data_IF_625879799027
#
_entry.id   IF_625879799027
#
_cell.length_a   1.000
_cell.length_b   1.000
_cell.length_c   1.000
_cell.angle_alpha   90.00
_cell.angle_beta   90.00
_cell.angle_gamma   90.00
#
_symmetry.space_group_name_H-M   'P 1'
#
loop_
_entity.id
_entity.type
_entity.pdbx_description
1 polymer ?
#
# COMPACT_ATOMS: atom_id res chain seq x y z
N UNK A 1 0.64 7.12 -0.59
CA UNK A 1 1.20 6.14 -0.33
C UNK A 1 -0.08 5.23 0.53
N UNK A 2 -0.23 4.48 0.83
CA UNK A 2 -1.52 3.65 2.34
C UNK A 2 -0.43 2.88 3.08
N UNK A 3 -0.30 3.34 4.13
CA UNK A 3 0.73 2.40 5.04
C UNK A 3 0.02 2.75 6.30
N UNK A 4 0.61 1.45 7.30
CA UNK A 4 -0.20 1.71 8.92
C UNK A 4 1.43 1.52 9.87
N UNK A 5 0.63 1.99 10.65
CA UNK A 5 2.32 2.08 12.21
C UNK A 5 2.66 1.22 12.49
N UNK A 6 3.79 0.45 12.02
CA UNK A 6 4.31 -0.59 12.61
C UNK A 6 5.92 -0.27 13.42
N UNK A 7 6.50 -1.38 14.01
CA UNK A 7 7.69 -1.75 13.62
C UNK A 7 8.69 -1.30 12.52
N UNK A 8 8.66 -2.40 11.82
CA UNK A 8 9.01 -2.34 10.51
C UNK A 8 8.93 -1.28 9.23
N UNK A 9 7.55 -0.52 9.79
CA UNK A 9 7.31 0.47 8.98
C UNK A 9 7.59 1.86 9.19
N UNK A 10 8.11 2.05 10.74
CA UNK A 10 8.57 3.53 11.21
C UNK A 10 9.76 3.98 10.34
N UNK A 11 10.44 3.27 9.81
CA UNK A 11 11.50 4.17 8.83
C UNK A 11 11.36 4.50 7.42
N UNK A 12 10.26 3.63 7.06
CA UNK A 12 9.47 4.32 5.90
C UNK A 12 8.55 5.33 6.31
N UNK A 13 8.06 5.58 7.56
CA UNK A 13 7.07 6.69 7.77
C UNK A 13 7.95 8.03 8.16
N UNK A 14 8.96 8.11 8.53
CA UNK A 14 10.24 8.91 8.85
C UNK A 14 10.32 9.70 7.71
N UNK A 15 10.66 8.40 6.72
CA UNK A 15 11.33 8.93 5.11
C UNK A 15 10.23 9.73 4.35
N UNK A 16 8.77 9.13 3.92
CA UNK A 16 7.74 10.30 3.83
C UNK A 16 7.44 11.39 4.72
N UNK A 17 7.93 11.37 5.97
CA UNK A 17 7.74 12.93 6.81
C UNK A 17 8.38 13.58 6.41
N UNK A 18 9.45 13.94 5.25
CA UNK A 18 10.88 14.65 4.72
C UNK A 18 10.18 14.40 3.34
N UNK A 19 9.17 13.65 2.75
CA UNK A 19 8.61 13.72 1.09
C UNK A 19 7.23 14.52 0.97
N UNK A 20 7.63 14.40 -0.38
CA UNK A 20 5.59 15.15 -0.77
C UNK A 20 5.06 14.11 -0.97
N UNK A 21 5.32 12.82 -0.71
CA UNK A 21 4.07 11.70 -0.84
C UNK A 21 2.88 12.07 0.12
N UNK A 22 1.87 11.91 -0.30
CA UNK A 22 0.93 12.25 0.92
C UNK A 22 0.45 10.54 1.18
N UNK A 23 0.69 10.64 2.03
CA UNK A 23 0.80 9.32 3.20
C UNK A 23 -1.08 9.61 4.18
N UNK A 24 -1.74 8.25 3.57
CA UNK A 24 -2.77 7.96 4.26
C UNK A 24 -2.74 6.50 5.13
N UNK A 25 -3.09 6.74 6.11
CA UNK A 25 -3.28 5.86 7.48
C UNK A 25 -4.56 4.82 7.16
N UNK A 26 -4.62 3.44 7.25
CA UNK A 26 -5.27 2.65 7.11
C UNK A 26 -5.32 1.50 8.28
N UNK A 27 -6.12 0.79 8.48
CA UNK A 27 -6.65 -0.46 9.57
C UNK A 27 -6.30 -1.37 9.61
N UNK A 28 -6.67 -2.09 7.80
CA UNK A 28 -6.44 -3.48 7.24
C UNK A 28 -5.50 -3.30 6.41
N UNK A 29 -4.94 -4.10 5.99
CA UNK A 29 -3.66 -4.60 4.97
C UNK A 29 -4.08 -4.52 3.23
N UNK A 30 -5.46 -5.30 3.58
CA UNK A 30 -6.72 -5.66 2.53
C UNK A 30 -7.03 -4.63 2.07
N UNK A 31 -7.34 -3.40 3.06
CA UNK A 31 -7.76 -2.59 2.57
C UNK A 31 -7.30 -1.86 1.80
N UNK A 32 -5.75 -1.20 2.27
CA UNK A 32 -5.08 -0.33 1.89
C UNK A 32 -4.39 -0.96 0.10
N UNK A 33 -4.68 -2.27 -0.31
CA UNK A 33 -3.98 -2.96 -1.27
C UNK A 33 -5.71 -3.07 -2.59
N UNK A 34 -6.90 -2.07 -1.53
CA UNK A 34 -8.04 -1.83 -2.49
C UNK A 34 -7.80 -0.46 -3.33
N UNK A 35 -7.40 0.61 -2.04
CA UNK A 35 -7.15 1.67 -1.65
C UNK A 35 -6.19 1.62 -3.13
N UNK A 36 -4.81 1.31 -2.95
CA UNK A 36 -4.13 1.37 -4.12
C UNK A 36 -4.34 1.23 -5.42
N UNK A 37 -5.40 -0.12 -5.53
CA UNK A 37 -5.84 -0.39 -7.01
C UNK A 37 -6.52 0.40 -7.48
N UNK A 38 -8.03 1.21 -6.37
CA UNK A 38 -8.87 1.90 -7.45
C UNK A 38 -8.32 3.41 -7.88
N UNK A 39 -7.15 3.30 -6.78
CA UNK A 39 -6.72 4.78 -7.86
C UNK A 39 -5.62 4.36 -8.27
N UNK A 40 -5.21 3.55 -8.84
CA UNK A 40 -4.78 3.40 -10.01
C UNK A 40 -5.62 2.85 -11.15
N UNK A 41 -6.70 2.10 -10.71
CA UNK A 41 -7.56 2.23 -11.78
C UNK A 41 -8.50 3.56 -12.25
N UNK A 42 -8.57 4.50 -11.14
CA UNK A 42 -9.41 5.91 -11.72
C UNK A 42 -8.31 6.89 -12.02
N UNK A 43 -7.16 7.00 -11.71
CA UNK A 43 -6.34 7.83 -12.04
C UNK A 43 -5.26 7.86 -13.08
N UNK A 44 -5.45 6.35 -13.81
CA UNK A 44 -3.89 5.94 -14.14
C UNK A 44 -2.82 6.20 -13.60
N UNK A 45 -2.32 6.59 -12.22
CA UNK A 45 -1.28 7.31 -12.04
C UNK A 45 -0.77 5.99 -10.94
N UNK A 46 0.39 5.04 -10.50
CA UNK A 46 0.74 4.11 -9.80
C UNK A 46 0.04 4.76 -8.09
N UNK A 47 0.22 3.66 -7.26
CA UNK A 47 -0.02 4.04 -5.62
C UNK A 47 0.29 2.79 -5.33
N UNK A 48 0.79 3.12 -3.98
CA UNK A 48 1.53 2.15 -3.20
C UNK A 48 1.46 1.78 -1.81
N UNK A 49 0.94 0.58 -1.37
CA UNK A 49 0.40 0.17 -0.12
C UNK A 49 1.78 -0.40 0.48
N UNK A 50 1.64 -0.26 1.88
CA UNK A 50 2.99 -0.77 2.76
C UNK A 50 2.01 -1.52 3.91
N UNK A 51 3.05 -2.63 3.94
CA UNK A 51 2.55 -3.84 5.31
C UNK A 51 3.96 -4.09 6.19
N UNK A 52 3.54 -4.50 6.92
CA UNK A 52 4.49 -5.56 8.11
C UNK A 52 4.68 -6.78 7.72
N UNK A 53 5.79 -7.60 7.72
CA UNK A 53 6.14 -8.44 7.75
C UNK A 53 5.18 -9.48 8.21
N UNK A 54 5.15 -10.92 7.73
CA UNK A 54 3.74 -11.95 8.25
C UNK A 54 2.81 -12.08 7.70
N UNK A 55 1.73 -11.62 8.75
CA UNK A 55 0.49 -11.82 8.25
C UNK A 55 0.35 -10.98 7.49
N UNK A 56 0.98 -9.72 7.59
CA UNK A 56 0.15 -8.21 6.72
C UNK A 56 0.80 -8.15 5.73
N UNK A 57 1.69 -9.21 5.16
CA UNK A 57 1.90 -9.29 4.12
C UNK A 57 1.11 -10.05 3.23
N UNK A 58 0.55 -11.08 4.12
CA UNK A 58 -0.64 -12.40 3.37
C UNK A 58 -1.84 -11.33 3.28
N UNK A 59 -2.13 -10.30 3.93
CA UNK A 59 -3.32 -9.39 4.13
C UNK A 59 -3.49 -8.99 3.04
N UNK A 60 -2.38 -8.49 2.20
CA UNK A 60 -2.04 -7.36 0.94
C UNK A 60 -2.24 -8.56 -0.12
N UNK A 61 -2.46 -9.47 -0.31
CA UNK A 61 -2.44 -10.55 -1.43
C UNK A 61 -3.37 -10.37 -2.64
N UNK A 62 -4.42 -10.51 -1.41
CA UNK A 62 -5.97 -10.64 -2.35
C UNK A 62 -6.21 -9.07 -3.58
N UNK A 63 -5.83 -7.88 -2.81
CA UNK A 63 -6.12 -6.96 -3.07
C UNK A 63 -4.99 -6.65 -4.22
N UNK A 64 -3.82 -7.47 -4.39
CA UNK A 64 -2.52 -7.01 -5.35
C UNK A 64 -3.20 -8.55 -6.66
N UNK A 65 -3.49 -9.43 -5.84
CA UNK A 65 -4.11 -10.22 -7.19
C UNK A 65 -5.61 -10.02 -7.87
N UNK A 66 -6.13 -8.76 -7.21
CA UNK A 66 -7.13 -8.03 -8.17
C UNK A 66 -6.78 -7.00 -9.13
N UNK A 67 -5.46 -6.58 -8.87
CA UNK A 67 -4.61 -5.76 -9.76
C UNK A 67 -4.38 -6.45 -10.64
N UNK A 68 -3.92 -7.36 -10.49
CA UNK A 68 -3.24 -8.04 -11.51
C UNK A 68 -4.32 -8.21 -13.40
N UNK A 69 -5.05 -9.18 -13.46
CA UNK A 69 -6.24 -8.92 -14.25
C UNK A 69 -6.84 -7.59 -14.68
N UNK A 70 -6.63 -6.58 -14.01
CA UNK A 70 -7.14 -5.32 -14.45
C UNK A 70 -5.81 -4.14 -14.98
N UNK A 71 -4.75 -4.96 -14.71
CA UNK A 71 -3.41 -4.15 -15.02
C UNK A 71 -3.28 -2.92 -14.19
N UNK A 72 -3.84 -2.52 -13.60
CA UNK A 72 -3.90 -1.60 -12.53
C UNK A 72 -2.23 -1.21 -12.29
N UNK A 73 -1.59 -0.09 -11.99
CA UNK A 73 -0.27 0.01 -11.15
C UNK A 73 -0.68 0.38 -10.21
N UNK A 74 -0.13 -0.39 -8.99
CA UNK A 74 -0.31 -0.61 -7.85
C UNK A 74 1.52 -1.13 -7.43
N UNK A 75 1.63 -0.65 -6.45
CA UNK A 75 2.87 -1.23 -5.83
C UNK A 75 2.68 -1.35 -4.16
N UNK A 76 2.91 -2.63 -4.10
CA UNK A 76 3.10 -3.42 -2.47
C UNK A 76 4.40 -3.74 -1.63
N UNK A 77 4.63 -3.28 -0.77
CA UNK A 77 6.09 -3.09 -0.16
C UNK A 77 5.77 -3.69 1.02
N UNK A 78 6.44 -4.61 1.72
CA UNK A 78 6.70 -5.33 2.88
C UNK A 78 7.76 -5.61 3.10
N UNK A 79 7.92 -5.51 4.59
CA UNK A 79 8.75 -5.54 5.06
C UNK A 79 8.78 -7.37 5.52
#
# INVERSE_FOLDING_TARGET
MFTLLGEETNDLMDAFAASFIEVVLYRHEQCAAFMAWGHGRLTGRPAACSATLGPGATNLVTGVADAQPDAKPLIAITG
#
